data_IF_372619297516
#
_entry.id   IF_372619297516
#
_cell.length_a   1.000
_cell.length_b   1.000
_cell.length_c   1.000
_cell.angle_alpha   90.00
_cell.angle_beta   90.00
_cell.angle_gamma   90.00
#
_symmetry.space_group_name_H-M   'P 1'
#
loop_
_entity.id
_entity.type
_entity.pdbx_description
1 polymer ?
#
# COMPACT_ATOMS: atom_id res chain seq x y z
N UNK A 1 90.18 14.27 -4.14
CA UNK A 1 89.43 14.76 -4.22
C UNK A 1 88.19 13.70 -4.45
N UNK A 2 86.72 13.87 -4.01
CA UNK A 2 85.48 13.08 -4.61
C UNK A 2 86.13 11.01 -4.56
N UNK A 3 85.05 10.03 -4.49
CA UNK A 3 83.11 10.52 -4.10
C UNK A 3 83.05 9.68 -2.57
N UNK A 4 82.25 10.56 -1.82
CA UNK A 4 81.72 9.72 -0.85
C UNK A 4 79.91 9.43 -1.56
N UNK A 5 79.65 8.04 -2.23
CA UNK A 5 78.19 7.95 -2.44
C UNK A 5 77.62 7.44 -1.32
N UNK A 6 76.58 8.07 -1.04
CA UNK A 6 75.73 8.06 0.10
C UNK A 6 74.24 6.86 -0.49
N UNK A 7 74.25 5.99 -0.40
CA UNK A 7 73.17 5.01 -0.87
C UNK A 7 71.75 5.78 0.47
N UNK A 8 71.14 6.84 -0.27
CA UNK A 8 69.72 6.50 0.69
C UNK A 8 69.14 5.87 -0.09
N UNK A 9 68.91 4.64 0.81
CA UNK A 9 67.86 3.12 0.48
C UNK A 9 66.82 3.80 1.16
N UNK A 10 65.98 5.02 0.21
CA UNK A 10 64.05 5.30 1.06
C UNK A 10 63.91 3.53 1.30
N UNK A 11 63.94 3.33 2.50
CA UNK A 11 62.64 2.60 2.93
C UNK A 11 60.69 3.12 2.81
N UNK A 12 61.11 2.38 1.56
CA UNK A 12 59.34 2.96 2.16
C UNK A 12 58.99 2.16 2.76
N UNK A 13 58.51 2.41 3.64
CA UNK A 13 57.98 1.63 5.27
C UNK A 13 56.64 1.98 4.69
N UNK A 14 56.18 0.71 4.24
CA UNK A 14 54.45 0.45 4.13
C UNK A 14 54.24 0.12 5.56
N UNK A 15 52.95 1.17 5.99
CA UNK A 15 52.60 1.37 7.25
C UNK A 15 51.48 0.32 7.28
N UNK A 16 51.65 -0.79 8.35
CA UNK A 16 51.17 -1.93 8.43
C UNK A 16 50.03 -2.19 9.81
N UNK A 17 49.27 -1.62 9.72
CA UNK A 17 48.19 -1.82 11.07
C UNK A 17 48.21 -3.08 11.31
N UNK A 18 48.48 -3.91 12.39
CA UNK A 18 48.41 -4.95 13.09
C UNK A 18 47.02 -5.52 13.48
N UNK A 19 46.31 -4.64 13.91
CA UNK A 19 45.13 -5.27 14.04
C UNK A 19 43.89 -4.03 13.20
N UNK A 20 44.06 -4.45 11.58
CA UNK A 20 42.91 -3.37 10.66
C UNK A 20 41.71 -3.71 11.10
N UNK A 21 40.85 -2.97 10.92
CA UNK A 21 39.12 -3.21 11.02
C UNK A 21 38.91 -4.09 10.54
N UNK A 22 37.86 -5.17 10.52
CA UNK A 22 37.43 -6.37 9.95
C UNK A 22 35.60 -5.75 9.66
N UNK A 23 36.42 -4.91 8.03
CA UNK A 23 35.53 -4.61 7.20
C UNK A 23 34.86 -5.59 6.72
N UNK A 24 33.43 -5.95 6.48
CA UNK A 24 32.69 -6.80 5.30
C UNK A 24 31.39 -5.50 4.78
N UNK A 25 30.87 -6.20 3.52
CA UNK A 25 30.05 -5.81 2.86
C UNK A 25 29.00 -6.59 2.69
N UNK A 26 27.49 -5.87 3.90
CA UNK A 26 26.09 -6.73 3.71
C UNK A 26 25.32 -6.15 2.73
N UNK A 27 24.84 -7.07 1.30
CA UNK A 27 23.98 -6.41 0.72
C UNK A 27 22.06 -6.84 0.99
N UNK A 28 21.46 -5.93 0.98
CA UNK A 28 19.84 -5.57 1.51
C UNK A 28 18.77 -5.72 0.26
N UNK A 29 17.84 -6.30 0.04
CA UNK A 29 16.58 -6.26 -0.39
C UNK A 29 15.29 -5.83 0.51
N UNK A 30 14.60 -5.51 0.07
CA UNK A 30 13.47 -5.00 0.73
C UNK A 30 12.80 -5.12 -0.21
N UNK A 31 11.45 -5.76 -0.70
CA UNK A 31 10.40 -6.03 -0.95
C UNK A 31 9.03 -5.55 -0.92
N UNK A 32 8.49 -4.60 -0.93
CA UNK A 32 6.88 -4.34 -0.82
C UNK A 32 5.98 -4.65 -1.78
N UNK A 33 5.24 -5.23 -0.98
CA UNK A 33 4.70 -6.54 -1.94
C UNK A 33 3.01 -5.66 -1.97
N UNK A 34 1.92 -6.30 -3.10
CA UNK A 34 0.89 -6.07 -3.58
C UNK A 34 0.17 -6.86 -1.22
N UNK A 35 -0.78 -6.40 -0.97
CA UNK A 35 -1.39 -6.87 0.12
C UNK A 35 -2.92 -6.50 -0.35
N UNK A 36 -3.72 -7.34 0.54
CA UNK A 36 -5.37 -7.46 0.29
C UNK A 36 -5.95 -6.41 1.37
N UNK A 37 -6.98 -5.50 0.62
CA UNK A 37 -7.53 -4.66 1.33
C UNK A 37 -8.88 -4.80 1.98
N UNK A 38 -9.86 -4.58 3.13
CA UNK A 38 -10.64 -4.73 3.67
C UNK A 38 -11.80 -4.80 2.58
N UNK A 39 -12.91 -5.61 2.11
CA UNK A 39 -14.01 -5.41 1.26
C UNK A 39 -15.03 -4.50 2.43
N UNK A 40 -15.19 -3.41 1.60
CA UNK A 40 -16.23 -2.46 2.41
C UNK A 40 -16.99 -1.96 1.33
N UNK A 41 -18.32 -2.52 1.20
CA UNK A 41 -19.50 -1.97 0.10
C UNK A 41 -21.30 -1.51 1.01
N UNK A 42 -21.73 -0.73 0.18
CA UNK A 42 -23.27 -0.37 0.66
C UNK A 42 -24.25 -1.00 -0.53
N UNK A 43 -25.18 -0.77 -0.32
CA UNK A 43 -26.47 -1.14 -1.54
C UNK A 43 -27.37 0.06 -0.97
N UNK A 44 -27.54 0.17 -2.35
CA UNK A 44 -28.35 1.65 -2.90
C UNK A 44 -29.94 1.25 -3.53
N UNK A 45 -30.92 0.61 -3.03
CA UNK A 45 -31.88 0.88 -4.00
C UNK A 45 -32.98 1.55 -3.68
N UNK A 46 -33.08 1.91 -5.31
CA UNK A 46 -33.86 2.58 -6.13
C UNK A 46 -34.68 1.96 -6.86
N UNK A 47 -35.97 1.01 -6.44
CA UNK A 47 -36.62 0.32 -6.86
C UNK A 47 -37.98 1.01 -7.15
N UNK A 48 -39.30 0.70 -8.53
CA UNK A 48 -40.32 0.64 -8.68
C UNK A 48 -41.00 -0.87 -8.82
N UNK A 49 -41.92 -1.44 -7.30
CA UNK A 49 -42.06 -2.93 -7.56
C UNK A 49 -43.71 -2.28 -6.46
N UNK A 50 -44.77 -2.38 -7.46
CA UNK A 50 -45.70 -1.91 -7.12
C UNK A 50 -46.33 -3.03 -5.97
N UNK A 51 -45.92 -3.63 -5.64
CA UNK A 51 -46.35 -4.87 -4.76
C UNK A 51 -45.37 -5.07 -3.47
N UNK A 52 -45.89 -4.45 -2.02
CA UNK A 52 -44.98 -4.58 -1.16
C UNK A 52 -44.32 -5.37 -0.77
N UNK A 53 -44.70 -6.70 -1.06
CA UNK A 53 -44.10 -8.14 -0.18
C UNK A 53 -42.87 -8.42 -1.33
N UNK A 54 -43.40 -8.45 -2.68
CA UNK A 54 -42.29 -8.45 -3.37
C UNK A 54 -41.26 -7.62 -3.75
N UNK A 55 -41.40 -6.47 -3.18
CA UNK A 55 -40.65 -5.22 -3.04
C UNK A 55 -39.43 -5.78 -2.02
N UNK A 56 -40.03 -5.86 -0.65
CA UNK A 56 -39.34 -6.77 0.31
C UNK A 56 -38.77 -8.13 0.44
N UNK A 57 -39.16 -9.07 -0.97
CA UNK A 57 -38.43 -9.76 -0.90
C UNK A 57 -37.28 -9.80 -1.79
N UNK A 58 -37.67 -8.89 -2.71
CA UNK A 58 -36.15 -8.48 -3.99
C UNK A 58 -34.89 -7.90 -3.00
N UNK A 59 -34.85 -7.10 -2.22
CA UNK A 59 -34.72 -6.28 -1.17
C UNK A 59 -33.55 -7.12 -0.37
N UNK A 60 -34.29 -7.75 -0.13
CA UNK A 60 -33.43 -8.99 0.98
C UNK A 60 -32.66 -10.10 -0.08
N UNK A 61 -33.52 -10.75 -1.11
CA UNK A 61 -32.46 -11.24 -2.30
C UNK A 61 -31.10 -10.85 -3.21
N UNK A 62 -31.38 -9.27 -3.28
CA UNK A 62 -30.28 -8.86 -3.50
C UNK A 62 -29.13 -8.62 -2.64
N UNK A 63 -29.92 -8.36 -1.50
CA UNK A 63 -29.09 -8.47 0.13
C UNK A 63 -28.34 -9.40 0.18
N UNK A 64 -28.57 -10.59 0.69
CA UNK A 64 -28.62 -12.04 0.72
C UNK A 64 -27.27 -12.70 0.08
N UNK A 65 -27.70 -12.31 -1.75
CA UNK A 65 -26.99 -12.82 -2.75
C UNK A 65 -25.65 -11.59 -2.83
N UNK A 66 -25.55 -10.45 -2.77
CA UNK A 66 -24.25 -10.11 -2.86
C UNK A 66 -23.30 -10.16 -1.65
N UNK A 67 -23.97 -10.35 -0.06
CA UNK A 67 -23.24 -10.43 1.04
C UNK A 67 -22.66 -11.59 0.93
N UNK A 68 -23.14 -12.83 0.42
CA UNK A 68 -22.45 -14.01 -0.05
C UNK A 68 -21.37 -13.89 -0.92
N UNK A 69 -21.37 -13.00 -1.85
CA UNK A 69 -20.27 -12.67 -2.51
C UNK A 69 -19.49 -11.83 -2.45
N UNK A 70 -19.52 -10.78 -1.96
CA UNK A 70 -18.96 -9.74 -1.41
C UNK A 70 -17.60 -9.59 0.24
N UNK A 71 -18.74 -10.08 1.27
CA UNK A 71 -18.51 -10.85 2.68
C UNK A 71 -18.64 -12.21 2.23
N UNK A 72 -17.87 -12.94 1.93
CA UNK A 72 -17.90 -14.32 2.11
C UNK A 72 -17.43 -14.69 3.65
N UNK A 73 -18.10 -15.69 4.65
CA UNK A 73 -17.39 -15.76 5.39
C UNK A 73 -15.65 -16.15 5.62
N UNK A 74 -14.87 -15.62 6.55
CA UNK A 74 -13.55 -15.47 6.41
C UNK A 74 -13.30 -14.66 5.87
N UNK A 75 -13.76 -13.42 4.93
CA UNK A 75 -13.29 -12.08 4.52
C UNK A 75 -13.00 -10.94 5.41
N UNK A 76 -11.94 -10.65 5.52
CA UNK A 76 -12.20 -9.03 6.34
C UNK A 76 -13.07 -8.18 5.50
N UNK A 77 -13.73 -7.39 5.79
CA UNK A 77 -14.31 -6.45 5.68
C UNK A 77 -15.95 -5.98 6.36
N UNK A 78 -16.97 -5.19 5.62
CA UNK A 78 -17.92 -4.46 6.17
C UNK A 78 -18.92 -4.14 5.30
N UNK A 79 -20.29 -4.12 5.91
CA UNK A 79 -20.90 -3.75 4.74
C UNK A 79 -21.88 -2.66 5.94
N UNK A 80 -22.13 -1.73 4.83
CA UNK A 80 -22.76 -0.37 5.09
C UNK A 80 -24.34 -0.60 5.32
N UNK A 81 -24.57 0.38 5.91
CA UNK A 81 -26.38 0.45 6.15
C UNK A 81 -26.98 0.76 4.92
N UNK A 82 -28.14 -0.28 4.21
CA UNK A 82 -28.62 -0.32 2.96
C UNK A 82 -29.21 1.02 2.96
N UNK A 83 -28.98 1.89 2.21
CA UNK A 83 -30.39 3.47 1.54
C UNK A 83 -30.79 2.65 0.95
N UNK A 84 -32.68 3.07 1.02
CA UNK A 84 -33.49 3.36 0.80
C UNK A 84 -33.74 4.38 -0.07
N UNK A 85 -33.82 4.77 -1.44
CA UNK A 85 -34.61 6.00 -2.26
C UNK A 85 -35.77 5.64 -2.37
N UNK A 86 -35.95 4.45 -2.29
CA UNK A 86 -37.19 4.49 -2.86
C UNK A 86 -38.42 3.36 -1.68
N UNK A 87 -38.20 4.41 -0.47
CA UNK A 87 -39.05 3.51 0.31
C UNK A 87 -40.63 2.22 -0.34
N UNK A 88 -40.70 1.54 0.41
CA UNK A 88 -42.15 0.70 -0.25
C UNK A 88 -42.03 0.41 -1.77
N UNK A 89 -40.32 0.88 -2.33
CA UNK A 89 -40.29 0.81 -3.89
C UNK A 89 -41.36 1.68 -4.82
N UNK A 90 -41.32 2.88 -4.01
CA UNK A 90 -41.80 3.87 -4.89
C UNK A 90 -40.94 4.65 -4.94
N UNK A 91 -40.59 5.43 -6.58
CA UNK A 91 -39.69 6.11 -6.92
C UNK A 91 -39.62 7.84 -6.72
N UNK A 92 -39.65 8.50 -5.47
CA UNK A 92 -40.43 10.05 -5.74
C UNK A 92 -39.59 10.43 -6.56
N UNK A 93 -39.47 11.80 -7.58
CA UNK A 93 -38.73 12.42 -7.78
C UNK A 93 -37.76 12.91 -7.06
N UNK A 94 -37.92 13.52 -6.07
CA UNK A 94 -37.29 14.24 -5.34
C UNK A 94 -35.88 13.27 -4.53
N UNK A 95 -35.85 12.67 -4.53
CA UNK A 95 -35.23 11.34 -4.26
C UNK A 95 -33.22 11.92 -4.59
N UNK A 96 -32.63 11.66 -3.28
CA UNK A 96 -30.94 12.42 -3.28
C UNK A 96 -30.70 11.22 -2.56
N UNK A 97 -29.08 11.29 -2.83
CA UNK A 97 -28.46 9.94 -1.64
C UNK A 97 -27.59 11.01 -0.77
N UNK A 98 -27.53 10.94 0.63
CA UNK A 98 -26.87 11.63 1.34
C UNK A 98 -25.38 11.17 1.83
N UNK A 99 -24.92 12.27 1.19
CA UNK A 99 -23.13 12.23 1.69
C UNK A 99 -22.77 12.43 2.70
N UNK A 100 -23.34 12.90 3.70
CA UNK A 100 -22.60 12.77 5.17
C UNK A 100 -22.76 11.48 5.94
N UNK A 101 -24.05 10.47 5.09
CA UNK A 101 -24.21 8.80 5.98
C UNK A 101 -23.25 8.06 5.49
N UNK A 102 -22.88 8.40 3.71
CA UNK A 102 -21.84 7.94 3.50
C UNK A 102 -20.60 8.04 3.75
N UNK A 103 -20.42 9.48 4.35
CA UNK A 103 -18.34 9.69 5.09
C UNK A 103 -18.93 9.26 6.45
N UNK A 104 -19.81 9.65 7.08
CA UNK A 104 -19.69 8.80 8.37
C UNK A 104 -18.99 7.66 8.42
N UNK A 105 -19.75 6.57 7.38
CA UNK A 105 -19.75 5.21 7.45
C UNK A 105 -18.09 4.16 6.63
N UNK A 106 -17.95 5.83 5.75
CA UNK A 106 -16.37 5.27 5.43
C UNK A 106 -15.41 5.38 6.61
N UNK A 107 -15.32 6.81 7.22
CA UNK A 107 -14.88 6.74 8.52
C UNK A 107 -14.69 5.71 9.74
N UNK A 108 -15.76 5.32 9.78
CA UNK A 108 -16.10 3.98 10.88
C UNK A 108 -15.06 2.94 10.20
N UNK A 109 -15.26 2.83 8.88
CA UNK A 109 -14.42 1.82 8.14
C UNK A 109 -13.06 1.99 8.34
N UNK A 110 -12.36 3.03 7.97
CA UNK A 110 -11.45 3.66 8.09
C UNK A 110 -10.43 4.00 10.11
N UNK A 111 -11.18 3.65 10.93
CA UNK A 111 -11.31 3.89 11.82
C UNK A 111 -10.68 2.32 12.49
N UNK A 112 -11.42 1.21 11.86
CA UNK A 112 -11.52 -0.03 12.17
C UNK A 112 -10.45 -1.19 10.98
N UNK A 113 -10.23 -0.90 10.28
CA UNK A 113 -9.31 -0.87 9.04
C UNK A 113 -8.02 -0.18 8.82
N UNK A 114 -8.09 1.18 9.16
CA UNK A 114 -6.48 1.94 8.88
C UNK A 114 -7.12 2.79 8.00
N UNK A 115 -6.56 3.74 7.87
CA UNK A 115 -6.92 5.02 6.99
C UNK A 115 -5.96 4.74 5.55
N UNK A 116 -6.55 5.09 4.97
CA UNK A 116 -6.16 4.54 3.50
C UNK A 116 -6.36 3.08 2.69
N UNK A 117 -6.56 2.48 3.84
CA UNK A 117 -6.69 0.72 3.03
C UNK A 117 -8.32 0.69 2.68
N UNK A 118 -9.07 1.23 2.39
CA UNK A 118 -10.51 1.02 2.44
C UNK A 118 -10.86 1.82 1.17
N UNK A 119 -11.55 1.10 0.13
CA UNK A 119 -11.98 1.77 -1.39
C UNK A 119 -13.93 1.38 -1.09
N UNK A 120 -14.10 1.98 -0.75
CA UNK A 120 -15.95 1.43 -1.14
C UNK A 120 -16.13 1.05 -1.81
N UNK A 121 -16.95 0.35 -2.38
CA UNK A 121 -17.93 -0.18 -3.13
C UNK A 121 -19.41 0.59 -2.90
N UNK A 122 -20.48 0.85 -3.74
CA UNK A 122 -21.80 1.17 -3.29
C UNK A 122 -22.42 0.31 -4.70
N UNK A 123 -23.34 -0.45 -4.65
CA UNK A 123 -23.86 -1.02 -5.34
C UNK A 123 -25.58 -0.44 -5.61
N UNK A 124 -25.43 0.12 -6.70
CA UNK A 124 -26.97 0.93 -7.03
C UNK A 124 -28.06 -0.34 -7.63
N UNK A 125 -29.11 -0.52 -7.49
CA UNK A 125 -29.79 -0.94 -7.57
C UNK A 125 -31.15 -0.30 -8.41
N UNK A 126 -31.83 -0.26 -9.60
CA UNK A 126 -33.12 -0.28 -10.27
C UNK A 126 -33.52 -0.37 -11.39
N UNK A 127 -34.48 -0.39 -12.10
CA UNK A 127 -35.51 -1.10 -12.06
C UNK A 127 -36.84 -0.95 -13.80
N UNK A 128 -36.29 1.28 -13.50
CA UNK A 128 -36.78 1.21 -14.33
C UNK A 128 -36.54 1.85 -15.21
N UNK A 129 -37.00 2.10 -16.25
CA UNK A 129 -35.99 2.29 -17.94
C UNK A 129 -36.24 3.70 -18.23
N UNK A 130 -36.36 4.63 -16.80
CA UNK A 130 -36.43 6.16 -17.04
C UNK A 130 -34.81 6.89 -16.57
N UNK A 131 -34.87 8.31 -17.14
CA UNK A 131 -33.97 8.99 -16.51
C UNK A 131 -33.70 8.81 -14.72
N UNK A 132 -32.30 9.33 -14.33
CA UNK A 132 -32.26 9.68 -13.14
C UNK A 132 -32.33 10.64 -12.61
N UNK A 133 -33.45 11.26 -11.71
CA UNK A 133 -33.65 12.71 -11.42
C UNK A 133 -32.14 13.36 -11.25
N UNK A 134 -32.06 14.82 -11.81
CA UNK A 134 -30.92 15.52 -11.76
C UNK A 134 -30.12 15.91 -10.14
N UNK A 135 -31.11 15.45 -9.28
CA UNK A 135 -30.55 15.52 -7.56
C UNK A 135 -29.92 14.10 -7.57
N UNK A 136 -30.25 13.09 -7.94
CA UNK A 136 -29.77 11.60 -7.40
C UNK A 136 -28.05 11.71 -8.34
N UNK A 137 -28.41 12.05 -9.43
CA UNK A 137 -27.47 11.95 -10.57
C UNK A 137 -26.09 12.97 -10.22
N UNK A 138 -26.83 14.16 -9.47
CA UNK A 138 -25.54 15.32 -9.17
C UNK A 138 -24.69 14.54 -7.59
N UNK A 139 -25.97 14.20 -6.90
CA UNK A 139 -25.25 12.92 -5.76
C UNK A 139 -24.05 12.25 -6.15
N UNK A 140 -24.60 11.00 -7.28
CA UNK A 140 -23.30 9.83 -7.66
C UNK A 140 -22.12 10.81 -8.69
N UNK A 141 -22.18 11.69 -9.10
CA UNK A 141 -21.18 12.44 -9.33
C UNK A 141 -20.06 13.14 -8.50
N UNK A 142 -21.17 13.69 -7.12
CA UNK A 142 -20.20 14.24 -6.10
C UNK A 142 -19.28 13.33 -5.25
N UNK A 143 -20.05 12.25 -5.26
CA UNK A 143 -19.54 10.87 -4.68
C UNK A 143 -18.38 10.56 -5.35
N UNK A 144 -18.42 10.37 -6.73
CA UNK A 144 -17.12 9.78 -7.32
C UNK A 144 -16.03 10.92 -7.84
N UNK A 145 -16.49 12.69 -7.54
CA UNK A 145 -15.57 13.26 -7.23
C UNK A 145 -14.77 13.54 -6.12
N UNK A 146 -15.79 13.03 -4.63
CA UNK A 146 -15.09 13.13 -3.27
C UNK A 146 -13.90 13.33 -2.93
N UNK A 147 -12.71 12.91 -4.02
CA UNK A 147 -11.28 12.40 -3.71
C UNK A 147 -10.78 11.17 -2.83
N UNK A 148 -9.88 10.83 -2.19
CA UNK A 148 -9.34 9.72 -1.89
C UNK A 148 -10.35 8.58 -1.46
N UNK A 149 -11.39 8.82 -1.00
CA UNK A 149 -12.30 8.20 -0.43
C UNK A 149 -13.77 7.92 -1.47
N UNK A 150 -12.86 8.36 -2.77
CA UNK A 150 -14.81 8.22 -3.79
C UNK A 150 -14.85 6.62 -3.65
N UNK A 151 -15.75 6.21 -3.82
CA UNK A 151 -16.33 4.52 -3.97
C UNK A 151 -16.61 4.75 -5.42
N UNK A 152 -16.09 3.02 -5.85
CA UNK A 152 -16.18 2.17 -7.18
C UNK A 152 -18.02 2.13 -6.82
N UNK A 153 -18.56 3.16 -7.87
CA UNK A 153 -20.13 3.14 -7.88
C UNK A 153 -20.06 2.03 -8.30
N UNK A 154 -20.57 0.88 -8.54
CA UNK A 154 -21.70 -0.18 -9.35
C UNK A 154 -23.08 -0.54 -9.40
N UNK A 155 -23.35 -0.62 -10.64
CA UNK A 155 -24.95 -1.02 -10.99
C UNK A 155 -25.41 -1.85 -11.30
N UNK A 156 -26.41 -2.65 -10.93
CA UNK A 156 -27.75 -2.99 -11.23
C UNK A 156 -28.79 -2.63 -11.67
N UNK A 157 -29.08 -2.39 -13.21
CA UNK A 157 -29.91 -1.12 -14.05
C UNK A 157 -30.49 -1.41 -15.57
N UNK A 158 -30.93 -0.27 -16.14
CA UNK A 158 -31.65 -0.11 -17.10
C UNK A 158 -30.63 0.64 -18.07
N UNK A 159 -30.50 0.52 -19.41
CA UNK A 159 -29.64 1.43 -19.92
C UNK A 159 -30.15 3.09 -20.34
N UNK A 160 -31.25 3.71 -19.39
CA UNK A 160 -31.80 4.78 -19.93
C UNK A 160 -30.88 5.42 -18.47
N UNK A 161 -30.96 4.62 -17.53
CA UNK A 161 -29.84 4.96 -16.66
C UNK A 161 -28.66 5.06 -16.25
N UNK A 162 -27.73 3.76 -17.43
CA UNK A 162 -26.28 4.05 -17.94
C UNK A 162 -26.02 5.08 -19.12
N UNK A 163 -26.53 5.72 -19.52
CA UNK A 163 -26.78 6.68 -20.53
C UNK A 163 -26.33 8.17 -19.86
N UNK A 164 -26.92 7.81 -18.85
CA UNK A 164 -26.90 9.37 -17.87
C UNK A 164 -26.09 9.60 -16.86
N UNK A 165 -25.03 8.47 -16.42
CA UNK A 165 -24.48 8.74 -15.06
C UNK A 165 -23.15 7.52 -15.13
N UNK A 166 -21.92 7.79 -15.28
CA UNK A 166 -21.07 6.83 -15.31
C UNK A 166 -20.49 5.70 -13.85
N UNK A 167 -21.04 4.60 -14.24
CA UNK A 167 -20.79 3.22 -13.08
C UNK A 167 -19.56 2.43 -13.60
N UNK A 168 -18.77 2.13 -12.66
CA UNK A 168 -17.67 2.15 -13.06
C UNK A 168 -17.66 0.50 -13.06
N UNK A 169 -18.74 -0.34 -12.87
CA UNK A 169 -19.22 -1.57 -13.37
C UNK A 169 -20.67 -1.63 -13.41
N UNK A 170 -21.45 -2.23 -14.47
CA UNK A 170 -22.93 -2.35 -14.69
C UNK A 170 -23.29 -3.55 -15.11
N UNK A 171 -24.34 -4.17 -14.61
CA UNK A 171 -25.17 -5.22 -14.86
C UNK A 171 -26.57 -4.84 -15.40
N UNK A 172 -27.03 -5.11 -16.77
CA UNK A 172 -28.73 -5.27 -17.26
C UNK A 172 -29.82 -5.58 -16.16
N UNK A 173 -30.88 -4.86 -15.06
CA UNK A 173 -31.60 -5.26 -14.45
C UNK A 173 -32.21 -6.16 -15.80
N UNK A 174 -32.90 -7.28 -15.21
CA UNK A 174 -33.43 -8.03 -16.04
C UNK A 174 -35.30 -8.52 -15.19
N UNK A 175 -35.66 -9.04 -14.87
CA UNK A 175 -36.97 -8.99 -14.03
C UNK A 175 -36.44 -9.95 -12.73
N UNK A 176 -37.69 -9.33 -11.57
CA UNK A 176 -37.56 -9.49 -10.01
C UNK A 176 -36.78 -10.66 -9.63
N UNK A 177 -37.60 -11.60 -10.46
CA UNK A 177 -37.87 -13.25 -10.14
C UNK A 177 -36.80 -14.05 -10.74
N UNK A 178 -35.56 -13.28 -11.56
CA UNK A 178 -34.44 -13.75 -12.52
C UNK A 178 -33.30 -14.46 -11.57
N UNK A 179 -33.00 -15.88 -11.35
CA UNK A 179 -32.16 -16.49 -10.88
C UNK A 179 -30.95 -15.81 -11.15
N UNK A 180 -30.91 -15.31 -12.01
CA UNK A 180 -29.15 -14.89 -12.37
C UNK A 180 -29.31 -13.49 -12.45
N UNK A 181 -30.24 -12.63 -11.92
CA UNK A 181 -30.13 -11.16 -11.52
C UNK A 181 -28.97 -10.69 -11.10
N UNK A 182 -28.16 -11.54 -9.81
CA UNK A 182 -26.94 -10.88 -9.32
C UNK A 182 -25.72 -11.26 -9.62
N UNK A 183 -26.09 -12.28 -11.07
CA UNK A 183 -24.87 -13.38 -11.15
C UNK A 183 -23.60 -12.76 -11.89
N UNK A 184 -24.17 -11.42 -12.64
CA UNK A 184 -22.59 -10.80 -13.23
C UNK A 184 -22.16 -9.93 -12.13
N UNK A 185 -23.12 -9.04 -11.43
CA UNK A 185 -22.48 -8.66 -10.05
C UNK A 185 -21.43 -9.30 -9.28
N UNK A 186 -21.75 -10.22 -9.00
CA UNK A 186 -21.17 -11.60 -7.80
C UNK A 186 -19.74 -12.21 -8.53
N UNK A 187 -20.08 -12.31 -10.22
CA UNK A 187 -18.65 -12.64 -10.97
C UNK A 187 -17.50 -11.63 -11.14
N UNK A 188 -18.18 -10.46 -10.74
CA UNK A 188 -17.44 -9.12 -10.85
C UNK A 188 -16.42 -8.47 -9.50
N UNK A 189 -17.52 -9.25 -8.54
CA UNK A 189 -16.74 -9.37 -7.39
C UNK A 189 -16.10 -9.88 -7.03
N UNK A 190 -15.91 -11.68 -7.22
CA UNK A 190 -15.10 -12.51 -7.18
C UNK A 190 -13.96 -12.04 -8.22
N UNK A 191 -13.98 -11.65 -8.98
CA UNK A 191 -12.68 -11.06 -10.22
C UNK A 191 -11.66 -9.78 -9.90
N UNK A 192 -12.43 -8.86 -9.02
CA UNK A 192 -11.81 -7.69 -8.47
C UNK A 192 -11.48 -7.50 -7.02
N UNK A 193 -12.27 -7.92 -6.09
CA UNK A 193 -12.11 -8.33 -4.67
C UNK A 193 -11.43 -9.32 -3.89
N UNK A 194 -11.06 -9.17 -2.82
CA UNK A 194 -10.47 -7.55 -2.11
C UNK A 194 -9.99 -6.77 -3.51
N UNK A 195 -9.96 -5.25 -3.21
CA UNK A 195 -8.78 -4.84 -3.87
C UNK A 195 -7.56 -5.10 -3.44
N UNK A 196 -6.71 -4.57 -3.82
CA UNK A 196 -4.76 -4.70 -3.88
C UNK A 196 -5.08 -3.35 -3.60
N UNK A 197 -3.12 -3.35 -2.93
CA UNK A 197 -2.63 -1.90 -2.89
C UNK A 197 -1.13 -2.46 -2.05
N UNK A 198 -0.20 -1.35 -2.39
CA UNK A 198 0.93 -1.97 -1.75
C UNK A 198 0.91 -1.77 -0.34
N UNK A 199 2.05 -2.97 0.29
CA UNK A 199 2.09 -3.29 2.12
C UNK A 199 2.60 -1.82 2.44
N UNK A 200 2.40 -0.84 3.45
CA UNK A 200 2.05 0.09 4.28
C UNK A 200 3.11 0.11 4.75
N UNK A 201 4.41 0.67 4.94
CA UNK A 201 5.62 -0.07 6.04
C UNK A 201 4.80 0.86 7.24
N UNK A 202 5.18 -0.54 8.46
CA UNK A 202 5.36 0.24 9.85
C UNK A 202 6.28 1.36 10.17
N UNK A 203 5.39 2.09 11.45
CA UNK A 203 5.92 3.35 11.67
C UNK A 203 6.99 3.02 12.03
N UNK A 204 7.45 1.90 12.70
CA UNK A 204 8.71 1.64 13.65
C UNK A 204 9.87 1.41 12.77
N UNK A 205 9.50 1.06 11.21
CA UNK A 205 10.22 0.35 10.19
C UNK A 205 10.67 -1.20 10.27
N UNK A 206 11.71 -1.22 9.11
CA UNK A 206 11.99 -2.92 9.24
C UNK A 206 13.65 -2.84 10.01
N UNK A 207 14.23 -4.09 10.40
CA UNK A 207 15.39 -4.25 11.11
C UNK A 207 16.07 -4.52 10.29
N UNK A 208 17.19 -3.13 10.54
CA UNK A 208 18.37 -3.87 9.40
C UNK A 208 19.47 -4.97 9.79
N UNK A 209 19.26 -5.05 11.01
CA UNK A 209 20.10 -6.74 10.89
C UNK A 209 19.38 -7.73 11.71
N UNK A 210 19.46 -8.79 11.57
CA UNK A 210 18.63 -10.07 11.76
C UNK A 210 19.42 -10.34 13.22
N UNK A 211 19.12 -11.00 14.15
CA UNK A 211 19.63 -11.36 15.58
C UNK A 211 20.78 -11.82 15.68
N UNK A 212 21.16 -12.57 14.68
CA UNK A 212 22.97 -13.13 14.47
C UNK A 212 23.69 -12.06 13.99
N UNK A 213 23.41 -11.20 13.33
CA UNK A 213 24.02 -10.19 13.13
C UNK A 213 24.56 -8.60 14.14
N UNK A 214 23.52 -9.03 14.77
CA UNK A 214 23.33 -8.16 16.11
C UNK A 214 24.26 -8.19 17.08
N UNK A 215 24.94 -9.61 16.79
CA UNK A 215 26.12 -10.18 18.06
C UNK A 215 26.94 -9.76 17.42
N UNK A 216 27.55 -9.28 15.59
CA UNK A 216 28.88 -9.26 16.00
C UNK A 216 29.20 -7.76 15.25
N UNK A 217 28.06 -7.50 14.62
CA UNK A 217 28.11 -6.03 13.88
C UNK A 217 28.31 -4.73 15.30
N UNK A 218 29.29 -4.43 14.80
CA UNK A 218 29.98 -3.22 16.04
C UNK A 218 29.57 -1.44 15.27
N UNK A 219 30.01 -1.82 14.17
CA UNK A 219 29.62 -0.08 13.93
C UNK A 219 29.00 -0.34 12.07
N UNK A 220 28.35 0.44 11.59
CA UNK A 220 28.32 0.30 10.07
C UNK A 220 27.99 1.73 9.56
N UNK A 221 27.62 1.59 8.22
CA UNK A 221 27.58 2.69 6.93
C UNK A 221 26.49 2.28 6.32
N UNK A 222 26.02 3.40 6.05
CA UNK A 222 25.06 2.88 4.38
C UNK A 222 25.73 3.52 3.11
N UNK A 223 26.30 2.71 2.08
CA UNK A 223 26.84 2.96 0.91
C UNK A 223 26.15 2.89 -0.22
N UNK A 224 25.15 2.25 -0.22
CA UNK A 224 24.22 2.80 -1.28
C UNK A 224 22.78 3.57 -1.04
N UNK A 225 21.83 4.22 -1.14
CA UNK A 225 21.05 5.33 -0.37
C UNK A 225 20.29 5.47 -1.87
N UNK A 226 19.77 4.35 -2.26
CA UNK A 226 18.30 4.97 -3.00
C UNK A 226 16.96 5.11 -2.60
N UNK A 227 16.73 5.48 -3.72
CA UNK A 227 15.58 6.93 -3.57
C UNK A 227 14.34 6.52 -1.98
N UNK A 228 13.95 7.11 -1.47
CA UNK A 228 12.84 6.56 -0.29
C UNK A 228 13.39 5.63 0.48
N UNK A 229 14.65 4.94 0.86
CA UNK A 229 15.47 4.45 2.03
C UNK A 229 15.98 5.57 3.24
N UNK A 230 15.56 5.11 4.12
CA UNK A 230 15.97 6.57 5.45
C UNK A 230 15.87 5.01 6.40
N UNK A 231 17.02 6.03 7.68
CA UNK A 231 17.00 5.31 8.95
C UNK A 231 15.51 5.66 9.96
N UNK A 232 14.63 4.79 10.61
CA UNK A 232 14.30 5.00 11.56
C UNK A 232 14.40 5.85 12.82
N UNK A 233 15.66 5.57 13.29
CA UNK A 233 16.34 5.69 14.31
C UNK A 233 17.86 6.10 14.69
N UNK A 234 18.17 6.41 12.59
CA UNK A 234 19.36 6.83 12.94
C UNK A 234 19.51 7.79 11.58
N UNK A 235 20.66 8.12 11.32
CA UNK A 235 20.73 9.19 9.92
C UNK A 235 21.60 8.19 9.23
N UNK A 236 20.73 7.73 7.89
CA UNK A 236 20.94 6.73 6.81
C UNK A 236 22.64 7.49 5.94
N UNK A 237 23.57 6.97 5.64
CA UNK A 237 24.59 7.06 5.03
C UNK A 237 25.69 6.91 5.24
N UNK A 238 27.19 7.56 4.51
CA UNK A 238 28.16 6.90 4.53
C UNK A 238 28.74 7.72 6.07
N UNK A 239 28.47 8.09 6.73
CA UNK A 239 28.78 7.86 8.27
C UNK A 239 29.15 7.00 9.03
N UNK A 240 29.96 6.24 9.60
CA UNK A 240 29.83 5.17 10.62
C UNK A 240 28.91 5.36 11.98
N UNK A 241 27.84 4.12 12.38
CA UNK A 241 26.84 4.35 13.26
C UNK A 241 27.27 2.95 14.33
N UNK A 242 27.39 3.23 15.56
CA UNK A 242 27.50 2.49 16.73
C UNK A 242 25.80 1.45 16.57
N UNK A 243 26.34 0.11 16.62
CA UNK A 243 25.29 -0.97 16.66
C UNK A 243 24.67 -1.05 18.41
N UNK A 244 23.81 -0.54 18.39
CA UNK A 244 23.04 -1.02 20.30
C UNK A 244 22.28 -1.63 20.02
N UNK A 245 23.00 -3.47 20.63
CA UNK A 245 21.72 -5.09 20.54
C UNK A 245 20.60 -4.13 21.15
N UNK A 246 20.40 -3.29 22.30
CA UNK A 246 19.40 -3.19 22.78
C UNK A 246 17.99 -2.00 22.40
N UNK A 247 18.81 -1.71 21.47
CA UNK A 247 17.86 0.05 20.13
C UNK A 247 19.17 -0.86 19.01
N UNK A 248 17.55 -1.83 18.38
CA UNK A 248 18.69 -2.16 16.93
C UNK A 248 18.64 -1.09 16.13
N UNK A 249 18.88 -1.05 15.25
CA UNK A 249 18.76 0.33 14.09
C UNK A 249 17.87 -0.40 13.04
N UNK A 250 17.04 0.41 12.75
CA UNK A 250 16.03 0.29 11.44
C UNK A 250 15.63 1.26 10.54
N UNK A 251 15.54 0.68 9.60
CA UNK A 251 15.34 1.24 8.05
C UNK A 251 13.54 1.51 7.63
N UNK A 252 13.44 2.63 7.29
CA UNK A 252 11.89 2.75 6.33
C UNK A 252 12.40 2.76 4.93
N UNK A 253 11.51 2.47 4.74
CA UNK A 253 10.74 3.10 3.02
C UNK A 253 9.96 3.67 2.27
N UNK A 254 9.57 4.33 2.25
CA UNK A 254 8.91 5.38 1.50
C UNK A 254 8.53 5.19 0.31
N UNK A 255 7.15 4.34 0.43
CA UNK A 255 5.73 3.76 -0.75
C UNK A 255 5.16 4.52 -1.11
N UNK A 256 4.81 5.26 -2.30
CA UNK A 256 3.78 5.94 -3.13
C UNK A 256 2.70 5.56 -2.02
N UNK A 257 1.64 6.34 -1.20
CA UNK A 257 0.55 6.25 -1.14
C UNK A 257 -0.40 6.35 -2.36
N UNK A 258 -1.19 5.29 -2.57
CA UNK A 258 -1.82 4.83 -3.94
C UNK A 258 -3.30 4.45 -3.46
N UNK A 259 -4.04 4.62 -4.07
CA UNK A 259 -5.78 3.78 -3.85
C UNK A 259 -5.50 2.63 -3.62
N UNK A 260 -6.39 2.11 -2.89
CA UNK A 260 -6.64 0.23 -3.31
C UNK A 260 -7.07 0.41 -4.55
N UNK A 261 -7.12 -0.65 -5.59
CA UNK A 261 -7.27 -1.22 -6.98
C UNK A 261 -7.22 -2.70 -7.19
N UNK A 262 -8.28 -2.93 -8.13
CA UNK A 262 -9.08 -3.95 -8.42
C UNK A 262 -7.73 -4.70 -8.77
N UNK A 263 -8.67 -6.23 -8.03
CA UNK A 263 -6.97 -7.31 -8.03
C UNK A 263 -6.83 -8.10 -9.57
N UNK A 264 -7.53 -7.86 -10.38
CA UNK A 264 -7.24 -8.17 -11.92
C UNK A 264 -6.25 -6.94 -12.73
N UNK A 265 -5.82 -5.83 -12.04
CA UNK A 265 -4.87 -4.94 -12.23
C UNK A 265 -3.49 -5.11 -11.78
N UNK A 266 -2.67 -4.75 -12.39
CA UNK A 266 -1.16 -5.54 -11.79
C UNK A 266 -0.79 -3.89 -10.63
N UNK A 267 -0.52 -4.29 -9.38
CA UNK A 267 0.80 -3.44 -8.81
C UNK A 267 2.08 -3.83 -9.23
N UNK A 268 2.93 -2.87 -9.59
CA UNK A 268 4.32 -3.62 -9.90
C UNK A 268 4.85 -3.25 -8.01
N UNK A 269 5.46 -4.20 -7.64
CA UNK A 269 6.27 -3.93 -5.96
C UNK A 269 7.32 -3.19 -6.15
N UNK A 270 7.45 -2.30 -4.64
CA UNK A 270 8.78 -1.75 -4.72
C UNK A 270 9.78 -2.30 -4.30
N UNK A 271 10.56 -2.09 -4.76
CA UNK A 271 12.07 -2.97 -4.24
C UNK A 271 13.07 -1.81 -3.87
N UNK A 272 13.43 -2.44 -2.79
CA UNK A 272 14.65 -1.20 -2.37
C UNK A 272 15.68 -2.35 -2.01
N UNK A 273 17.00 -2.35 -2.53
CA UNK A 273 18.22 -2.50 -2.84
C UNK A 273 19.39 -1.80 -2.27
N UNK A 274 19.94 -2.17 -1.20
CA UNK A 274 21.02 -1.51 -0.76
C UNK A 274 22.37 -1.95 0.00
N UNK A 275 22.99 -1.30 0.22
CA UNK A 275 24.15 -2.11 0.54
C UNK A 275 25.14 -1.50 1.89
N UNK A 276 25.31 -1.96 3.11
CA UNK A 276 26.44 -1.74 4.18
C UNK A 276 27.76 -2.42 4.18
N UNK A 277 28.25 -1.36 4.81
CA UNK A 277 29.53 -1.55 4.90
C UNK A 277 29.66 -1.88 6.37
N UNK A 278 30.33 -2.59 7.38
CA UNK A 278 30.41 -3.35 8.78
C UNK A 278 30.94 -3.72 8.96
N UNK A 279 31.89 -3.27 10.38
CA UNK A 279 32.81 -3.54 10.99
C UNK A 279 32.58 -4.32 12.22
N UNK A 280 33.29 -5.37 12.53
CA UNK A 280 33.06 -6.37 13.59
C UNK A 280 34.11 -6.03 14.52
N UNK A 281 35.31 -5.83 14.79
CA UNK A 281 35.90 -5.29 15.29
C UNK A 281 37.33 -4.44 15.00
N UNK A 282 37.58 -3.15 16.15
CA UNK A 282 38.94 -2.44 15.20
C UNK A 282 38.66 -1.88 14.60
N UNK A 283 37.24 -1.16 14.41
CA UNK A 283 36.68 -0.05 13.88
C UNK A 283 37.23 1.40 13.97
N UNK A 284 37.80 1.78 14.63
CA UNK A 284 39.02 2.86 14.82
C UNK A 284 40.37 2.49 14.33
N UNK A 285 40.69 1.46 13.68
CA UNK A 285 42.03 1.50 13.37
C UNK A 285 41.84 1.68 11.62
N UNK A 286 43.47 1.92 11.57
CA UNK A 286 43.66 2.21 10.00
C UNK A 286 43.59 0.96 8.98
N UNK A 287 43.49 1.23 8.01
CA UNK A 287 43.31 0.50 6.83
C UNK A 287 43.96 0.96 5.38
N UNK A 288 44.59 0.26 4.80
CA UNK A 288 44.95 0.63 3.93
C UNK A 288 43.37 0.68 2.54
N UNK A 289 43.30 1.47 1.79
CA UNK A 289 42.44 1.53 0.59
C UNK A 289 43.12 1.23 -0.56
N UNK A 290 42.13 0.82 -1.10
CA UNK A 290 43.03 0.61 -2.81
C UNK A 290 43.30 1.23 -3.08
N UNK A 291 43.12 2.56 -3.19
CA UNK A 291 43.97 4.24 -4.04
C UNK A 291 45.71 4.37 -2.86
N UNK A 292 46.04 3.51 -1.81
CA UNK A 292 47.06 3.68 -0.94
C UNK A 292 46.93 4.60 0.17
N UNK A 293 45.68 4.84 0.14
CA UNK A 293 45.32 5.83 1.45
C UNK A 293 45.47 4.85 3.10
N UNK A 294 46.12 5.60 3.79
CA UNK A 294 46.13 5.06 4.94
C UNK A 294 44.77 6.30 5.86
N UNK A 295 43.89 5.20 6.20
CA UNK A 295 42.51 5.98 6.84
C UNK A 295 42.00 4.85 8.02
N UNK A 296 41.62 5.40 9.10
CA UNK A 296 40.55 5.38 10.26
C UNK A 296 39.05 5.17 9.46
N UNK A 297 38.59 3.93 9.37
CA UNK A 297 37.38 3.33 8.50
C UNK A 297 36.25 3.95 9.43
N UNK A 298 35.99 4.40 10.72
CA UNK A 298 34.75 5.06 11.56
C UNK A 298 35.03 6.35 10.96
N UNK A 299 36.12 7.13 10.94
CA UNK A 299 36.16 8.58 10.77
C UNK A 299 36.37 8.93 9.33
N UNK A 300 35.80 8.12 8.62
CA UNK A 300 36.01 8.02 7.29
C UNK A 300 34.52 8.54 6.38
N UNK A 301 34.43 9.59 6.09
CA UNK A 301 32.90 9.80 5.51
C UNK A 301 32.38 9.03 4.27
N UNK A 302 33.17 8.25 4.47
CA UNK A 302 32.77 7.49 2.67
C UNK A 302 32.94 5.66 2.84
N UNK A 303 32.35 4.81 1.69
CA UNK A 303 32.33 3.47 2.30
C UNK A 303 33.60 3.25 1.11
N UNK A 304 34.21 2.15 1.55
CA UNK A 304 35.48 1.61 0.75
C UNK A 304 35.41 -0.03 0.47
N UNK A 305 34.66 -1.07 0.69
CA UNK A 305 34.49 -1.93 0.09
C UNK A 305 33.79 -2.20 -1.51
N UNK A 306 32.75 -1.15 -1.23
CA UNK A 306 32.17 -1.19 -2.88
C UNK A 306 32.56 -0.20 -3.42
N UNK A 307 33.51 -1.43 -4.37
CA UNK A 307 34.07 -1.34 -5.45
C UNK A 307 33.07 -0.80 -6.79
N UNK A 308 33.31 -0.13 -7.66
CA UNK A 308 32.71 -0.05 -9.31
C UNK A 308 33.16 -1.50 -10.11
N UNK A 309 31.78 -1.62 -10.26
CA UNK A 309 31.52 -1.91 -11.91
C UNK A 309 30.37 -3.10 -11.69
#
# INVERSE_FOLDING_TARGET
MALLGALLAGCETYFVDPYPPEISTLSRERVVKAQDTPVVYGLVFDLHIPNAAECTRVKEQLRAALRAALLPTGREGMEFSPRDLSPGCVQPNSRSYPYWEYAAQVRQAEELFGRGRVKPVLLYFNNVELPLPSSLREDFINLQNGGGNAPQLWALTTQEVLSNTRFAQSAPWTYSSDPRLTARLAELARAQLPFIQLEQPSAEGFALFTPQELSWVREFKGCTRPSGLDGANFVYGPQSIPVNAAQPPRFRVTVPQQEPVPRNQRLEPVTVRFTLEVCREHCERFFSTPEGELLAWNATPRCFLTGPR
#
